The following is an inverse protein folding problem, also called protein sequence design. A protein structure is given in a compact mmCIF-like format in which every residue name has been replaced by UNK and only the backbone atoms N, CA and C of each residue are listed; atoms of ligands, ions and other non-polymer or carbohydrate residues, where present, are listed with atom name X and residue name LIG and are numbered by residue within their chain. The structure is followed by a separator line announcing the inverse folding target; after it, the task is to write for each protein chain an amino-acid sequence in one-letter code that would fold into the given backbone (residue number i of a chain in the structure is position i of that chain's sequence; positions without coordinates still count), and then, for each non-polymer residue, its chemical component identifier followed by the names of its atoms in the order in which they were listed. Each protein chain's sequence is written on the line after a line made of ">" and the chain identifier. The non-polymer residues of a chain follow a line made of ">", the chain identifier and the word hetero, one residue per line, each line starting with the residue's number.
data_IF_612472514822
#
_entry.id   IF_612472514822
#
_cell.length_a   1.000
_cell.length_b   1.000
_cell.length_c   1.000
_cell.angle_alpha   90.00
_cell.angle_beta   90.00
_cell.angle_gamma   90.00
#
_symmetry.space_group_name_H-M   'P 1'
#
loop_
_entity.id
_entity.type
_entity.pdbx_description
1 polymer ?
#
# COMPACT_ATOMS: atom_id res chain seq x y z
N UNK A 1 -23.97 -3.96 19.29
CA UNK A 1 -23.36 -2.29 18.87
C UNK A 1 -22.75 -2.41 17.73
N UNK A 2 -22.76 -1.59 16.89
CA UNK A 2 -22.45 -0.98 15.88
C UNK A 2 -20.96 -0.55 16.45
N UNK A 3 -19.59 -1.06 15.42
CA UNK A 3 -17.76 -0.60 15.92
C UNK A 3 -17.72 -0.57 14.48
N UNK A 4 -16.76 0.81 14.51
CA UNK A 4 -16.14 1.25 13.55
C UNK A 4 -15.21 0.56 13.05
N UNK A 5 -15.15 0.03 11.64
CA UNK A 5 -14.23 -0.76 11.03
C UNK A 5 -13.30 0.02 10.05
N UNK A 6 -12.15 -0.04 10.35
CA UNK A 6 -10.87 1.16 9.53
C UNK A 6 -9.77 0.08 9.85
N UNK A 7 -9.48 -0.68 8.40
CA UNK A 7 -8.52 -1.60 7.66
C UNK A 7 -7.62 -1.10 6.85
N UNK A 8 -6.58 -1.35 7.05
CA UNK A 8 -5.45 -1.08 6.38
C UNK A 8 -5.52 -1.70 4.74
N UNK A 9 -6.23 -2.84 4.18
CA UNK A 9 -6.80 -2.99 3.47
C UNK A 9 -7.87 -2.73 2.67
N UNK A 10 -8.54 -1.62 3.27
CA UNK A 10 -9.26 -0.93 2.36
C UNK A 10 -10.82 -0.81 3.06
N UNK A 11 -10.57 -2.50 3.59
CA UNK A 11 -12.60 -2.30 4.44
C UNK A 11 -12.62 -1.47 5.68
N UNK A 12 -13.81 -0.51 5.37
CA UNK A 12 -14.27 0.23 6.41
C UNK A 12 -15.84 0.69 6.31
N UNK A 13 -16.50 0.84 7.59
CA UNK A 13 -17.93 0.73 7.79
C UNK A 13 -18.51 -0.16 9.07
N UNK A 14 -19.50 -0.85 9.17
CA UNK A 14 -20.02 -1.64 10.01
C UNK A 14 -19.05 -2.77 10.38
N UNK A 15 -18.16 -3.00 11.18
CA UNK A 15 -17.40 -4.08 11.50
C UNK A 15 -18.44 -5.62 11.44
N UNK A 16 -19.72 -5.45 11.33
CA UNK A 16 -20.48 -6.94 11.58
C UNK A 16 -20.71 -7.08 10.22
N UNK A 17 -20.54 -6.35 8.70
CA UNK A 17 -20.45 -6.72 7.82
C UNK A 17 -18.96 -6.56 7.28
N UNK A 18 -17.91 -6.18 7.06
CA UNK A 18 -16.61 -5.70 6.62
C UNK A 18 -15.77 -6.86 7.15
N UNK A 19 -15.64 -7.20 8.18
CA UNK A 19 -14.66 -8.17 9.20
C UNK A 19 -14.44 -9.19 8.69
N UNK A 20 -15.45 -9.95 7.59
CA UNK A 20 -15.33 -11.75 6.80
C UNK A 20 -14.57 -12.62 7.62
N UNK A 21 -15.68 -12.43 8.68
CA UNK A 21 -15.01 -13.72 9.84
C UNK A 21 -13.36 -13.92 10.26
N UNK A 22 -12.57 -13.11 9.66
CA UNK A 22 -11.37 -12.61 10.22
C UNK A 22 -11.20 -12.52 11.70
N UNK A 23 -10.01 -13.02 12.62
CA UNK A 23 -9.81 -12.11 13.54
C UNK A 23 -9.89 -10.80 13.36
N UNK A 24 -9.85 -9.76 14.91
CA UNK A 24 -10.54 -8.59 14.50
C UNK A 24 -9.50 -7.98 15.98
N UNK A 25 -9.06 -6.97 15.96
CA UNK A 25 -8.59 -5.80 16.82
C UNK A 25 -8.64 -4.18 17.07
N UNK A 26 -9.41 -4.16 18.47
CA UNK A 26 -9.47 -2.78 18.42
C UNK A 26 -8.58 -1.71 19.01
N UNK A 27 -7.91 -0.65 18.24
CA UNK A 27 -6.84 0.13 18.97
C UNK A 27 -7.60 1.07 20.45
N UNK A 28 -6.58 0.97 20.96
CA UNK A 28 -6.77 1.85 22.21
C UNK A 28 -6.70 3.31 22.58
N UNK A 29 -6.44 3.70 20.74
CA UNK A 29 -6.34 5.36 20.81
C UNK A 29 -6.94 5.77 19.60
N UNK A 30 -7.55 5.09 18.60
CA UNK A 30 -8.67 5.51 17.58
C UNK A 30 -10.01 4.69 18.00
N UNK A 31 -10.31 3.84 18.34
CA UNK A 31 -11.23 3.09 18.81
C UNK A 31 -11.54 2.13 17.40
N UNK A 32 -11.00 2.38 16.21
CA UNK A 32 -11.01 2.01 15.26
C UNK A 32 -10.84 -0.13 15.29
N UNK A 33 -11.44 -0.62 14.73
CA UNK A 33 -11.28 -2.28 14.09
C UNK A 33 -10.55 -2.31 13.15
N UNK A 34 -9.86 -3.03 12.95
CA UNK A 34 -9.15 -3.69 11.83
C UNK A 34 -8.37 -5.10 12.07
N UNK A 35 -8.51 -6.21 10.79
CA UNK A 35 -8.17 -7.27 10.91
C UNK A 35 -6.80 -7.34 11.37
N UNK A 36 -6.58 -8.06 12.57
CA UNK A 36 -4.81 -9.15 12.72
C UNK A 36 -4.44 -9.10 11.95
N UNK A 37 -4.41 -10.03 11.14
CA UNK A 37 -3.70 -10.24 9.56
C UNK A 37 -3.25 -9.15 8.94
N UNK A 38 -3.72 -7.40 8.81
CA UNK A 38 -3.57 -6.52 8.46
C UNK A 38 -2.36 -5.36 8.68
N UNK A 39 -2.00 -5.69 10.34
CA UNK A 39 -1.29 -5.07 10.82
C UNK A 39 0.12 -5.71 10.46
N UNK A 40 0.87 -4.59 10.43
CA UNK A 40 2.34 -4.83 9.90
C UNK A 40 3.15 -5.60 10.59
N UNK A 41 3.92 -6.49 10.00
CA UNK A 41 5.16 -7.03 10.36
C UNK A 41 4.17 -8.90 11.74
N UNK A 42 2.47 -8.87 11.48
CA UNK A 42 2.02 -9.61 12.12
C UNK A 42 2.24 -8.90 14.12
N UNK A 43 2.30 -7.93 14.03
CA UNK A 43 2.80 -7.28 15.56
C UNK A 43 1.52 -7.48 16.36
N UNK A 44 0.20 -7.58 15.97
CA UNK A 44 -1.00 -7.92 16.75
C UNK A 44 -1.38 -9.36 16.98
N UNK A 45 -0.80 -10.11 16.40
CA UNK A 45 -1.23 -11.58 16.44
C UNK A 45 -1.25 -12.34 17.68
N UNK A 46 0.18 -12.02 18.23
CA UNK A 46 0.29 -12.87 19.54
C UNK A 46 0.29 -11.53 20.98
N UNK A 47 -0.43 -10.67 21.10
CA UNK A 47 -0.78 -10.00 21.85
C UNK A 47 -1.49 -10.44 23.14
N UNK A 48 -1.24 -10.29 23.94
CA UNK A 48 -2.19 -10.81 25.31
C UNK A 48 -3.17 -9.83 25.45
N UNK A 49 -4.05 -10.74 26.11
CA UNK A 49 -5.50 -9.89 25.91
C UNK A 49 -5.70 -9.02 26.62
N UNK A 50 -4.58 -8.66 27.31
CA UNK A 50 -4.75 -7.27 28.21
C UNK A 50 -3.80 -5.94 27.90
N UNK A 51 -2.87 -6.81 26.38
CA UNK A 51 -2.03 -5.61 25.93
C UNK A 51 -2.71 -4.48 25.12
N UNK A 52 -1.53 -3.32 25.65
CA UNK A 52 -2.45 -2.20 24.67
C UNK A 52 -1.92 -2.57 23.27
N UNK A 53 -2.79 -1.92 22.60
CA UNK A 53 -2.78 -1.77 20.80
C UNK A 53 -3.12 -0.52 20.53
N UNK A 54 -1.61 0.20 19.76
CA UNK A 54 -1.99 0.80 18.53
C UNK A 54 -1.99 0.73 17.12
N UNK A 55 -3.12 1.05 16.24
CA UNK A 55 -2.92 0.53 15.18
C UNK A 55 -1.66 1.54 14.30
N UNK A 56 -1.45 1.15 12.83
CA UNK A 56 0.03 1.50 12.19
C UNK A 56 -0.79 3.08 12.11
N UNK A 57 -1.16 3.37 11.95
CA UNK A 57 -1.53 5.09 12.31
C UNK A 57 -1.45 6.02 13.43
N UNK A 58 -2.21 4.95 14.62
CA UNK A 58 -1.63 6.12 15.80
C UNK A 58 -0.56 5.71 16.28
N UNK A 59 0.17 4.87 15.71
CA UNK A 59 1.63 4.19 15.80
C UNK A 59 2.44 5.43 15.80
N UNK A 60 2.77 5.72 14.30
CA UNK A 60 3.18 6.63 14.03
C UNK A 60 3.33 7.94 14.55
N UNK A 61 2.33 8.52 15.12
CA UNK A 61 2.03 9.54 15.76
C UNK A 61 2.87 9.32 17.16
N UNK A 62 2.68 8.73 18.32
CA UNK A 62 3.72 8.05 19.17
C UNK A 62 4.93 8.04 18.75
N UNK A 63 5.88 7.21 17.79
CA UNK A 63 6.61 7.33 17.54
C UNK A 63 8.02 8.75 17.42
N UNK A 64 7.02 9.70 17.66
CA UNK A 64 7.55 11.36 17.48
C UNK A 64 8.04 11.50 19.44
N UNK A 65 7.76 10.58 19.89
CA UNK A 65 8.47 10.96 20.99
C UNK A 65 9.13 10.08 22.15
N UNK A 66 9.49 9.03 21.46
CA UNK A 66 10.79 7.83 21.56
C UNK A 66 11.78 8.37 22.05
N UNK A 67 12.82 7.75 23.20
CA UNK A 67 14.03 8.41 22.81
C UNK A 67 14.90 6.97 21.93
N UNK A 68 16.08 7.66 21.35
CA UNK A 68 17.00 6.45 20.62
C UNK A 68 17.04 5.42 21.25
N UNK A 69 16.38 3.90 20.07
CA UNK A 69 16.91 2.70 20.84
C UNK A 69 18.02 2.22 21.28
N UNK A 70 18.74 2.37 22.15
CA UNK A 70 19.85 1.73 22.86
C UNK A 70 20.53 0.50 22.02
N UNK A 71 21.16 0.61 21.10
CA UNK A 71 21.77 -0.60 20.06
C UNK A 71 22.35 -1.55 21.53
N UNK A 72 21.68 -2.97 21.92
CA UNK A 72 22.13 -4.31 22.54
C UNK A 72 23.12 -4.62 21.61
N UNK A 73 24.34 -4.87 21.86
CA UNK A 73 25.50 -5.78 21.12
C UNK A 73 24.34 -7.12 20.91
N UNK A 74 24.06 -7.76 20.00
CA UNK A 74 23.20 -8.85 19.98
C UNK A 74 24.17 -9.89 19.89
N UNK A 75 24.55 -10.17 20.94
CA UNK A 75 25.23 -11.75 22.04
C UNK A 75 24.43 -12.73 21.73
N UNK A 76 25.29 -13.63 21.19
CA UNK A 76 24.39 -15.31 21.24
C UNK A 76 23.45 -16.03 20.36
N UNK A 77 24.36 -17.26 19.37
CA UNK A 77 23.44 -17.88 18.38
C UNK A 77 22.05 -18.27 19.43
N UNK A 78 21.05 -17.17 19.09
CA UNK A 78 19.94 -18.05 20.14
C UNK A 78 19.17 -19.38 18.89
N UNK A 79 19.11 -20.14 19.68
CA UNK A 79 18.71 -21.29 19.30
C UNK A 79 17.01 -20.77 18.26
N UNK A 80 16.55 -21.49 17.25
CA UNK A 80 15.52 -20.75 16.68
C UNK A 80 14.39 -21.27 17.29
N UNK A 81 13.53 -20.39 17.59
CA UNK A 81 11.71 -20.72 18.20
C UNK A 81 11.37 -21.82 17.12
N UNK A 82 10.67 -23.11 17.63
CA UNK A 82 10.03 -24.02 17.05
C UNK A 82 9.31 -23.48 15.59
N UNK A 83 9.14 -23.78 14.51
CA UNK A 83 8.11 -23.15 13.32
C UNK A 83 6.74 -22.30 13.70
N UNK A 84 6.00 -23.45 14.44
CA UNK A 84 4.63 -22.83 15.04
C UNK A 84 4.25 -21.98 15.71
N UNK A 85 5.87 -21.02 16.66
CA UNK A 85 5.37 -20.28 17.33
C UNK A 85 6.26 -18.88 16.37
N UNK A 86 6.60 -19.33 15.44
CA UNK A 86 7.14 -18.23 14.03
C UNK A 86 6.05 -17.84 13.17
N UNK A 87 5.18 -18.89 12.91
CA UNK A 87 3.87 -18.97 12.21
C UNK A 87 3.00 -17.76 13.02
N UNK A 88 2.74 -16.63 12.48
CA UNK A 88 2.03 -15.52 12.83
C UNK A 88 0.74 -15.67 11.61
N UNK A 89 -0.47 -14.66 12.87
CA UNK A 89 -1.21 -14.16 11.43
C UNK A 89 -0.66 -12.39 11.17
N UNK A 90 -0.75 -12.06 9.67
CA UNK A 90 -0.14 -11.07 9.32
C UNK A 90 1.52 -11.33 8.95
N UNK A 91 1.74 -12.39 9.01
CA UNK A 91 3.87 -12.74 8.35
C UNK A 91 3.39 -13.71 6.83
N UNK A 92 4.58 -13.06 6.09
CA UNK A 92 4.59 -13.68 5.06
C UNK A 92 5.19 -15.12 5.50
N UNK A 93 4.79 -15.83 4.45
CA UNK A 93 5.20 -17.74 4.79
C UNK A 93 5.19 -18.18 3.24
N UNK A 94 5.97 -19.32 3.18
CA UNK A 94 5.64 -20.29 2.06
C UNK A 94 4.73 -21.62 2.14
N UNK A 95 4.05 -21.53 1.19
CA UNK A 95 3.10 -22.78 1.08
C UNK A 95 3.50 -23.88 0.12
N UNK A 96 3.26 -24.92 0.60
CA UNK A 96 3.62 -25.97 -0.53
C UNK A 96 2.42 -26.29 -1.49
N UNK A 97 2.69 -26.26 -2.75
CA UNK A 97 1.30 -26.52 -3.72
C UNK A 97 2.33 -27.66 -4.79
N UNK A 98 1.49 -29.18 -4.82
CA UNK A 98 2.10 -30.29 -5.05
C UNK A 98 3.68 -30.26 -4.66
N UNK A 99 4.46 -30.03 -6.02
CA UNK A 99 5.97 -30.04 -5.20
C UNK A 99 7.24 -28.94 -5.48
N UNK A 100 5.82 -27.43 -5.65
CA UNK A 100 6.71 -26.37 -5.85
C UNK A 100 6.06 -25.62 -3.92
N UNK A 101 6.87 -24.32 -4.09
CA UNK A 101 6.85 -23.77 -2.51
C UNK A 101 6.36 -21.98 -3.09
N UNK A 102 5.25 -21.65 -2.59
CA UNK A 102 4.85 -20.24 -3.36
C UNK A 102 4.58 -19.14 -2.11
N UNK A 103 4.51 -18.17 -2.17
CA UNK A 103 4.61 -17.29 -0.96
C UNK A 103 3.19 -16.72 -1.08
N UNK A 104 2.68 -16.60 0.68
CA UNK A 104 1.89 -16.61 1.00
C UNK A 104 1.70 -15.54 2.18
N UNK A 105 0.03 -15.34 2.54
CA UNK A 105 0.34 -14.13 3.70
C UNK A 105 -0.51 -15.19 4.85
N UNK A 106 -0.20 -15.51 6.08
CA UNK A 106 -0.90 -15.95 6.85
C UNK A 106 -2.08 -15.19 7.63
N UNK A 107 -3.49 -15.44 7.40
CA UNK A 107 -4.48 -14.69 7.81
C UNK A 107 -4.90 -15.48 9.20
N UNK A 108 -5.21 -16.69 9.49
CA UNK A 108 -5.26 -17.07 11.11
C UNK A 108 -5.08 -18.16 10.67
N UNK A 109 -4.58 -18.91 12.48
CA UNK A 109 -4.92 -20.97 12.01
C UNK A 109 -6.27 -21.33 13.25
N UNK A 110 -6.86 -22.22 12.62
CA UNK A 110 -7.50 -22.94 13.59
C UNK A 110 -7.25 -24.77 13.91
N UNK A 111 -7.71 -24.74 14.83
CA UNK A 111 -7.40 -26.29 15.21
C UNK A 111 -6.81 -26.25 16.43
N UNK A 112 -7.27 -27.05 17.43
CA UNK A 112 -6.86 -27.16 18.61
C UNK A 112 -5.57 -27.38 19.29
N UNK A 113 -4.90 -26.39 19.29
CA UNK A 113 -3.73 -26.18 20.08
C UNK A 113 -3.40 -26.99 22.05
N UNK A 114 -4.52 -27.49 22.32
CA UNK A 114 -4.66 -28.25 23.33
C UNK A 114 -4.55 -29.72 23.32
N UNK A 115 -4.19 -30.37 22.16
CA UNK A 115 -3.96 -31.81 21.77
C UNK A 115 -2.59 -31.87 21.87
N UNK A 116 -2.27 -33.27 22.35
CA UNK A 116 -0.78 -33.81 22.27
C UNK A 116 0.14 -33.58 21.34
N UNK A 117 1.32 -33.06 21.18
CA UNK A 117 2.45 -33.02 20.11
C UNK A 117 2.82 -33.88 19.13
N UNK A 118 1.70 -35.40 19.40
CA UNK A 118 1.71 -36.24 18.16
C UNK A 118 0.03 -36.08 17.35
N UNK A 119 -0.18 -35.13 17.37
CA UNK A 119 -1.42 -34.43 16.97
C UNK A 119 -1.81 -33.30 16.24
N UNK A 120 -0.27 -32.56 16.55
CA UNK A 120 0.03 -31.10 16.07
C UNK A 120 0.11 -31.03 14.10
N UNK A 121 -0.13 -31.76 13.80
CA UNK A 121 -0.54 -31.85 12.10
C UNK A 121 -1.71 -31.61 11.60
N UNK A 122 -2.73 -31.28 12.54
CA UNK A 122 -4.29 -30.76 12.59
C UNK A 122 -4.37 -29.78 12.57
N UNK A 123 -3.28 -28.49 12.61
CA UNK A 123 -3.13 -27.05 12.88
C UNK A 123 -3.17 -26.46 11.04
N UNK A 124 -4.73 -25.71 10.61
CA UNK A 124 -4.69 -25.42 9.73
C UNK A 124 -4.50 -23.77 9.82
N UNK A 125 -3.81 -22.92 8.19
CA UNK A 125 -4.15 -21.68 8.38
C UNK A 125 -4.98 -21.05 6.87
N UNK A 126 -5.78 -20.55 7.10
CA UNK A 126 -6.20 -19.51 6.11
C UNK A 126 -5.11 -19.02 6.03
N UNK A 127 -4.98 -18.76 4.34
CA UNK A 127 -3.98 -18.21 3.94
C UNK A 127 -4.34 -17.26 2.39
N UNK A 128 -3.78 -16.23 2.39
CA UNK A 128 -4.09 -15.61 1.07
C UNK A 128 -2.96 -16.25 -0.01
N UNK A 129 -2.72 -16.32 -1.12
CA UNK A 129 -1.22 -16.51 -1.98
C UNK A 129 -1.53 -15.32 -2.74
N UNK A 130 -0.24 -15.50 -2.97
CA UNK A 130 0.53 -13.79 -3.63
C UNK A 130 -0.48 -13.94 -5.09
N UNK A 131 -0.44 -12.68 -5.30
CA UNK A 131 -1.85 -12.37 -6.93
C UNK A 131 -0.63 -12.84 -7.47
N UNK A 132 0.89 -12.16 -8.09
CA UNK A 132 1.67 -13.16 -8.45
C UNK A 132 2.39 -14.28 -9.21
N UNK A 133 1.92 -14.96 -8.48
CA UNK A 133 2.06 -16.17 -8.23
C UNK A 133 1.61 -17.13 -9.48
N UNK A 134 2.77 -17.71 -10.24
CA UNK A 134 2.13 -18.59 -11.47
C UNK A 134 2.49 -19.95 -11.54
N UNK A 135 1.26 -20.81 -11.42
CA UNK A 135 0.72 -22.24 -10.87
C UNK A 135 0.92 -22.96 -12.10
N UNK A 136 1.27 -24.39 -12.13
CA UNK A 136 1.12 -25.20 -12.90
C UNK A 136 -0.12 -25.38 -13.37
N UNK A 137 -0.29 -25.47 -14.84
CA UNK A 137 -1.82 -25.59 -15.20
C UNK A 137 -2.59 -26.58 -14.68
N UNK A 138 -1.50 -27.83 -14.34
CA UNK A 138 -2.54 -29.31 -13.69
C UNK A 138 -2.45 -29.33 -12.46
N UNK A 139 -2.32 -28.29 -11.49
CA UNK A 139 -2.42 -28.09 -10.22
C UNK A 139 -3.88 -27.65 -9.81
N UNK A 140 -4.43 -26.93 -10.54
CA UNK A 140 -5.93 -25.81 -10.10
C UNK A 140 -5.75 -24.80 -9.66
N UNK A 141 -6.78 -24.70 -9.13
CA UNK A 141 -6.87 -23.28 -8.10
C UNK A 141 -6.38 -23.48 -7.15
N UNK A 142 -5.15 -22.65 -6.42
CA UNK A 142 -4.73 -23.26 -4.83
C UNK A 142 -5.55 -23.08 -3.73
N UNK A 143 -5.85 -24.13 -2.99
CA UNK A 143 -6.93 -23.72 -1.68
C UNK A 143 -6.45 -22.72 -0.41
N UNK A 144 -7.63 -22.03 -0.54
CA UNK A 144 -7.16 -20.90 1.00
C UNK A 144 -6.68 -21.50 2.43
N UNK A 145 -7.12 -23.15 2.59
CA UNK A 145 -6.70 -23.50 4.04
C UNK A 145 -5.60 -24.80 3.61
N UNK A 146 -4.52 -24.07 4.37
CA UNK A 146 -3.04 -25.03 4.05
C UNK A 146 -2.70 -25.66 5.36
N UNK A 147 -2.30 -26.84 5.42
CA UNK A 147 -1.85 -27.80 6.55
C UNK A 147 -0.62 -26.92 7.14
N UNK A 148 -0.01 -27.07 8.27
CA UNK A 148 1.07 -26.36 9.63
C UNK A 148 1.96 -27.26 8.48
N UNK A 149 2.36 -28.47 8.40
CA UNK A 149 3.18 -29.27 8.02
C UNK A 149 3.43 -28.27 6.40
N UNK A 150 2.50 -27.88 5.30
CA UNK A 150 2.67 -27.24 4.29
C UNK A 150 3.11 -25.86 4.12
N UNK A 151 3.46 -26.00 5.25
CA UNK A 151 3.80 -24.12 5.73
C UNK A 151 5.50 -23.93 6.38
N UNK A 152 6.37 -23.23 5.71
CA UNK A 152 7.81 -22.47 6.42
C UNK A 152 7.70 -21.35 6.26
N UNK A 153 8.45 -20.63 7.17
CA UNK A 153 8.61 -19.00 7.52
C UNK A 153 10.38 -18.54 6.19
N UNK A 154 10.75 -17.84 6.31
CA UNK A 154 12.14 -17.29 6.15
C UNK A 154 13.34 -18.80 5.98
N UNK A 155 13.48 -19.36 7.36
CA UNK A 155 13.83 -20.39 7.51
C UNK A 155 15.32 -20.01 7.40
N UNK A 156 15.62 -19.04 8.46
CA UNK A 156 16.92 -18.42 8.92
C UNK A 156 17.39 -19.76 9.60
N UNK A 157 18.82 -19.60 9.50
CA UNK A 157 19.66 -20.38 10.06
C UNK A 157 19.35 -22.15 9.63
N UNK A 158 18.27 -21.84 9.04
CA UNK A 158 17.85 -23.73 8.44
C UNK A 158 18.41 -23.60 7.44
N UNK A 159 19.90 -24.06 6.63
CA UNK A 159 20.40 -24.38 5.96
C UNK A 159 19.63 -25.15 5.34
N UNK A 160 19.95 -26.82 5.82
CA UNK A 160 19.12 -27.75 5.26
C UNK A 160 17.81 -28.01 4.43
N UNK A 161 16.93 -27.38 5.27
CA UNK A 161 15.66 -27.42 4.84
C UNK A 161 15.15 -26.38 3.92
N UNK A 162 15.93 -25.21 3.87
CA UNK A 162 16.23 -24.24 2.38
C UNK A 162 16.55 -24.98 0.88
N UNK A 163 17.93 -25.90 1.06
CA UNK A 163 18.38 -26.50 -0.53
C UNK A 163 16.84 -27.75 -0.53
N UNK A 164 16.26 -28.23 0.34
CA UNK A 164 15.49 -29.15 -0.06
C UNK A 164 13.98 -28.53 -0.67
N UNK A 165 13.93 -26.90 -0.51
CA UNK A 165 12.37 -26.34 -1.29
C UNK A 165 12.99 -25.53 -2.83
N UNK A 166 12.03 -26.46 -3.20
CA UNK A 166 11.89 -25.91 -4.70
C UNK A 166 11.03 -24.68 -4.79
N UNK A 167 11.19 -23.80 -4.65
CA UNK A 167 10.39 -22.69 -4.91
C UNK A 167 9.66 -22.69 -6.32
N UNK A 168 8.18 -22.48 -6.34
CA UNK A 168 7.45 -21.77 -7.18
C UNK A 168 7.99 -20.59 -8.47
N UNK A 169 7.36 -20.29 -9.46
CA UNK A 169 7.47 -18.81 -9.91
C UNK A 169 6.69 -18.12 -9.17
N UNK A 170 6.79 -16.72 -9.18
CA UNK A 170 6.19 -15.96 -9.07
C UNK A 170 7.20 -14.00 -9.61
N UNK A 171 5.70 -13.11 -9.93
CA UNK A 171 6.09 -12.34 -9.99
C UNK A 171 6.76 -11.07 -8.77
N UNK A 172 8.02 -10.83 -8.28
CA UNK A 172 8.57 -10.73 -7.22
C UNK A 172 7.98 -9.27 -6.76
N UNK A 173 8.31 -8.85 -5.39
CA UNK A 173 8.03 -7.60 -4.86
C UNK A 173 8.48 -6.51 -5.60
N UNK A 174 9.75 -6.70 -5.68
CA UNK A 174 10.20 -5.22 -6.28
C UNK A 174 9.97 -5.08 -8.38
N UNK A 175 9.36 -6.48 -8.27
CA UNK A 175 8.75 -6.10 -10.17
C UNK A 175 7.01 -5.42 -9.55
N UNK A 176 6.52 -5.68 -8.55
CA UNK A 176 5.22 -4.64 -8.63
C UNK A 176 5.22 -3.24 -8.76
N UNK A 177 4.82 -2.20 -9.54
CA UNK A 177 5.34 -1.02 -9.28
C UNK A 177 4.39 -0.68 -8.13
N UNK A 178 5.85 -0.14 -7.39
CA UNK A 178 5.39 1.09 -6.39
C UNK A 178 4.71 1.84 -7.04
N UNK A 179 3.80 3.20 -6.00
CA UNK A 179 3.24 4.10 -6.28
C UNK A 179 4.07 5.09 -6.18
N UNK A 180 5.04 5.43 -6.22
CA UNK A 180 6.32 6.29 -7.16
C UNK A 180 6.67 6.04 -8.34
N UNK A 181 6.82 4.78 -8.49
CA UNK A 181 6.81 3.90 -9.95
C UNK A 181 5.71 4.51 -11.07
N UNK A 182 4.69 4.54 -10.44
CA UNK A 182 2.96 4.73 -11.44
C UNK A 182 3.47 6.20 -12.11
N UNK A 183 3.73 6.42 -10.40
CA UNK A 183 4.10 8.94 -10.77
C UNK A 183 5.04 8.54 -11.74
N UNK A 184 6.11 8.00 -12.22
CA UNK A 184 7.38 7.99 -12.69
C UNK A 184 7.36 7.80 -14.07
N UNK A 185 6.41 6.48 -13.97
CA UNK A 185 5.92 5.76 -15.55
C UNK A 185 4.70 6.01 -15.82
N UNK A 186 3.86 7.39 -15.48
CA UNK A 186 2.33 7.60 -15.76
C UNK A 186 2.16 7.19 -17.05
N UNK A 187 2.63 7.45 -18.60
CA UNK A 187 2.90 6.98 -19.57
C UNK A 187 2.10 5.54 -19.70
N UNK A 188 2.37 4.92 -19.00
CA UNK A 188 1.82 3.12 -18.91
C UNK A 188 0.57 3.32 -18.24
N UNK A 189 -0.14 4.15 -17.76
CA UNK A 189 -1.42 4.24 -16.96
C UNK A 189 -2.61 4.47 -18.21
N UNK A 190 -3.68 3.94 -18.20
CA UNK A 190 -4.92 3.70 -18.85
C UNK A 190 -5.65 5.26 -18.37
N UNK A 191 -5.75 6.20 -19.14
CA UNK A 191 -6.60 7.17 -19.34
C UNK A 191 -8.27 6.98 -18.94
N UNK A 192 -8.97 7.36 -18.09
CA UNK A 192 -10.48 6.65 -18.09
C UNK A 192 -11.44 7.68 -18.69
N UNK A 193 -12.49 7.19 -19.22
CA UNK A 193 -13.64 8.00 -19.81
C UNK A 193 -14.19 8.81 -19.08
N UNK A 194 -13.99 8.95 -17.98
CA UNK A 194 -14.25 9.64 -17.06
C UNK A 194 -13.49 10.82 -16.74
N UNK A 195 -12.26 10.84 -16.73
CA UNK A 195 -11.30 11.47 -16.65
C UNK A 195 -11.31 12.59 -17.80
N UNK A 196 -11.41 12.01 -19.21
CA UNK A 196 -11.99 12.87 -20.51
C UNK A 196 -12.92 13.66 -20.23
N UNK A 197 -14.42 12.82 -20.06
CA UNK A 197 -15.18 13.37 -19.76
C UNK A 197 -15.40 15.09 -18.82
N UNK A 198 -14.65 14.93 -17.53
CA UNK A 198 -13.94 16.22 -16.85
C UNK A 198 -13.36 17.04 -17.23
N UNK A 199 -12.23 16.83 -17.94
CA UNK A 199 -10.78 17.21 -18.20
C UNK A 199 -11.37 18.13 -19.12
N UNK A 200 -11.53 17.23 -20.41
CA UNK A 200 -11.69 18.10 -22.07
C UNK A 200 -12.38 19.31 -22.29
N UNK A 201 -13.59 19.74 -21.45
CA UNK A 201 -13.78 20.98 -21.71
C UNK A 201 -12.48 21.95 -21.05
N UNK A 202 -12.24 21.92 -20.18
CA UNK A 202 -11.23 22.81 -19.53
C UNK A 202 -9.51 22.42 -20.17
N UNK A 203 -9.49 21.96 -21.23
CA UNK A 203 -8.32 21.96 -22.14
C UNK A 203 -7.49 23.71 -22.48
N UNK A 204 -8.35 24.36 -22.66
CA UNK A 204 -7.78 25.66 -23.19
C UNK A 204 -7.44 26.49 -21.65
N UNK A 205 -8.27 26.12 -20.74
CA UNK A 205 -7.53 26.63 -19.34
C UNK A 205 -6.34 25.80 -18.97
N UNK A 206 -6.36 24.53 -18.87
CA UNK A 206 -5.06 24.26 -18.21
C UNK A 206 -4.00 24.47 -19.76
N UNK A 207 -4.19 24.67 -20.59
CA UNK A 207 -3.08 25.10 -21.99
C UNK A 207 -2.28 26.62 -21.27
N UNK A 208 -3.43 27.34 -21.08
CA UNK A 208 -2.93 28.69 -20.60
C UNK A 208 -1.99 28.89 -19.37
N UNK A 209 -2.60 27.63 -18.34
CA UNK A 209 -1.78 27.35 -17.31
C UNK A 209 -0.23 26.79 -17.30
N UNK A 210 -0.44 26.16 -18.64
CA UNK A 210 1.06 25.57 -18.88
C UNK A 210 1.85 27.00 -20.11
N UNK A 211 1.56 27.91 -20.59
CA UNK A 211 1.82 28.66 -21.61
C UNK A 211 2.24 29.91 -20.97
N UNK A 212 1.67 30.20 -19.30
CA UNK A 212 1.40 31.51 -18.49
C UNK A 212 2.28 30.98 -17.60
N UNK A 213 3.37 31.37 -17.08
CA UNK A 213 3.97 31.15 -15.57
C UNK A 213 3.94 32.69 -15.26
N UNK A 214 3.66 33.42 -15.33
CA UNK A 214 3.23 34.44 -15.08
C UNK A 214 1.87 34.27 -14.06
N UNK A 215 1.80 34.08 -12.96
CA UNK A 215 0.69 34.46 -12.19
C UNK A 215 -0.21 35.19 -11.64
N UNK A 216 0.47 36.61 -12.06
CA UNK A 216 -0.38 37.76 -12.11
C UNK A 216 -1.56 38.12 -13.33
N UNK A 217 -1.13 37.15 -14.24
CA UNK A 217 -2.32 37.18 -15.80
C UNK A 217 -3.13 36.16 -15.89
N UNK A 218 -3.43 35.15 -14.47
CA UNK A 218 -4.25 33.98 -14.12
C UNK A 218 -5.03 34.38 -13.22
N UNK A 219 -6.24 35.06 -13.69
CA UNK A 219 -7.17 35.19 -12.20
C UNK A 219 -7.39 34.41 -11.14
N UNK A 220 -7.16 34.57 -9.66
CA UNK A 220 -7.03 34.25 -8.69
C UNK A 220 -8.26 33.79 -8.43
N UNK A 221 -9.41 34.04 -8.63
CA UNK A 221 -11.12 33.74 -8.90
C UNK A 221 -10.95 32.34 -9.46
N UNK A 222 -10.56 31.83 -10.73
CA UNK A 222 -10.72 31.07 -11.66
C UNK A 222 -9.99 29.77 -11.16
N UNK A 223 -8.24 30.00 -10.82
CA UNK A 223 -7.54 29.04 -10.70
C UNK A 223 -6.76 29.06 -8.61
N UNK A 224 -7.68 28.47 -7.76
CA UNK A 224 -7.41 29.10 -6.40
C UNK A 224 -5.65 28.40 -5.85
N UNK A 225 -5.51 26.96 -6.98
CA UNK A 225 -3.88 27.05 -6.60
C UNK A 225 -3.11 28.29 -6.78
N UNK A 226 -3.80 29.22 -7.39
CA UNK A 226 -2.54 30.23 -7.83
C UNK A 226 -2.93 31.19 -6.81
N UNK A 227 -3.57 31.79 -6.14
CA UNK A 227 -3.72 32.45 -4.64
C UNK A 227 -2.95 31.94 -3.41
N UNK A 228 -2.92 30.34 -3.67
CA UNK A 228 -1.96 29.97 -2.67
C UNK A 228 -0.56 30.10 -2.95
N UNK A 229 -0.03 29.60 -4.03
CA UNK A 229 1.11 30.40 -4.37
C UNK A 229 1.48 31.93 -4.21
N UNK A 230 1.00 32.57 -4.81
CA UNK A 230 1.19 34.06 -3.91
C UNK A 230 1.11 34.28 -2.81
N UNK A 231 0.35 33.65 -2.05
CA UNK A 231 0.32 33.99 -0.75
C UNK A 231 1.45 33.25 0.28
N UNK A 232 1.86 31.86 -0.87
CA UNK A 232 2.92 31.10 0.34
C UNK A 232 4.71 31.83 0.29
N UNK A 233 4.43 32.80 -0.55
CA UNK A 233 5.98 33.69 -0.62
C UNK A 233 7.43 32.50 -1.00
N UNK A 234 7.10 30.94 -0.32
CA UNK A 234 8.63 30.35 -0.37
C UNK A 234 8.70 29.59 -0.89
N UNK A 235 8.21 29.06 -1.87
CA UNK A 235 9.22 27.99 -2.98
C UNK A 235 9.48 28.62 -4.16
N UNK A 236 9.70 29.10 -4.92
CA UNK A 236 10.36 29.05 -5.97
C UNK A 236 11.60 28.60 -5.95
N UNK A 237 11.53 26.89 -6.45
CA UNK A 237 12.52 25.94 -6.98
C UNK A 237 13.03 26.62 -8.27
N UNK A 238 14.82 26.19 -8.47
CA UNK A 238 15.64 27.32 -9.14
C UNK A 238 15.14 27.17 -10.93
N UNK A 239 14.43 26.32 -11.14
CA UNK A 239 13.29 25.89 -12.32
C UNK A 239 12.46 26.42 -12.76
N UNK A 240 11.94 27.43 -11.93
CA UNK A 240 10.42 28.40 -12.08
C UNK A 240 8.99 27.80 -12.05
N UNK A 241 9.37 26.23 -11.60
CA UNK A 241 8.08 25.30 -11.36
C UNK A 241 7.61 25.55 -9.98
N UNK A 242 6.64 25.71 -9.27
CA UNK A 242 6.17 25.71 -8.25
C UNK A 242 5.69 24.15 -7.92
N UNK A 243 7.20 23.53 -7.17
CA UNK A 243 6.20 22.27 -6.37
C UNK A 243 5.28 22.09 -5.44
N UNK A 244 4.02 21.26 -5.59
CA UNK A 244 3.05 21.64 -4.98
C UNK A 244 2.49 20.46 -4.22
N UNK A 245 2.98 19.90 -3.20
CA UNK A 245 2.62 18.12 -2.63
C UNK A 245 1.30 18.31 -2.12
N UNK A 246 0.17 18.85 -2.69
CA UNK A 246 -1.52 18.77 -2.57
C UNK A 246 -1.99 18.10 -3.53
N UNK A 247 -2.13 16.75 -3.00
CA UNK A 247 -3.16 15.73 -3.86
C UNK A 247 -4.11 15.15 -3.37
N UNK A 248 -5.10 15.28 -2.32
CA UNK A 248 -6.10 15.22 -1.11
C UNK A 248 -6.06 13.77 -1.35
N UNK A 249 -7.51 12.83 -1.63
CA UNK A 249 -7.58 11.46 -1.95
C UNK A 249 -7.43 11.11 -3.06
N UNK A 250 -6.62 11.71 -3.72
CA UNK A 250 -6.46 11.42 -5.28
C UNK A 250 -5.24 9.99 -4.75
N UNK A 251 -5.44 8.70 -5.12
CA UNK A 251 -4.59 7.21 -5.33
C UNK A 251 -3.58 7.71 -6.10
N UNK A 252 -2.37 7.53 -5.97
CA UNK A 252 -1.47 7.18 -6.96
C UNK A 252 -1.68 7.38 -8.53
N UNK A 253 -2.33 5.92 -8.50
CA UNK A 253 -2.78 5.29 -9.28
C UNK A 253 -3.74 6.46 -10.30
N UNK A 254 -4.35 7.14 -10.09
CA UNK A 254 -5.16 8.15 -10.53
C UNK A 254 -4.31 9.07 -10.63
N UNK A 255 -3.53 9.64 -10.09
CA UNK A 255 -2.69 10.95 -10.38
C UNK A 255 -1.68 10.45 -11.67
N UNK A 256 -1.38 9.18 -11.87
CA UNK A 256 -0.88 8.48 -13.09
C UNK A 256 -1.97 8.82 -14.40
N UNK A 257 -2.82 8.24 -14.20
CA UNK A 257 -3.89 9.02 -15.70
C UNK A 257 -3.97 10.02 -15.56
N UNK A 258 -4.11 10.98 -14.73
CA UNK A 258 -4.67 12.56 -14.77
C UNK A 258 -3.15 12.58 -15.55
N UNK A 259 -1.87 12.64 -14.68
CA UNK A 259 -0.75 12.89 -15.76
C UNK A 259 -0.59 12.46 -17.03
N UNK A 260 -0.87 11.26 -17.30
CA UNK A 260 -1.03 10.82 -18.67
C UNK A 260 -1.93 11.49 -19.53
N UNK A 261 -3.22 12.12 -19.26
CA UNK A 261 -4.21 12.20 -20.11
C UNK A 261 -3.38 13.74 -19.70
N UNK A 262 -3.04 14.62 -19.11
CA UNK A 262 -2.37 15.72 -19.49
C UNK A 262 -1.35 16.06 -20.76
N UNK A 263 -0.68 14.91 -20.45
CA UNK A 263 0.34 14.66 -21.42
C UNK A 263 -0.43 14.53 -22.83
N UNK A 264 -0.97 14.15 -22.85
CA UNK A 264 -1.74 13.19 -24.16
C UNK A 264 -2.54 14.17 -24.81
N UNK A 265 -3.59 14.97 -24.10
CA UNK A 265 -4.44 16.13 -24.82
C UNK A 265 -3.99 17.80 -24.39
N UNK A 266 -3.12 17.97 -24.04
CA UNK A 266 -3.01 19.29 -23.37
C UNK A 266 -1.46 19.62 -24.70
N UNK A 267 -1.59 20.71 -25.31
CA UNK A 267 -0.44 20.71 -26.35
C UNK A 267 0.50 21.51 -25.97
N UNK A 268 1.69 20.97 -26.33
CA UNK A 268 2.76 20.66 -26.07
C UNK A 268 3.07 20.70 -24.73
N UNK A 269 2.23 19.89 -23.80
CA UNK A 269 2.97 19.39 -22.83
C UNK A 269 3.85 17.93 -22.58
N UNK A 270 3.39 17.11 -23.58
CA UNK A 270 4.22 15.95 -23.49
C UNK A 270 5.97 16.35 -23.85
N UNK A 271 6.64 17.38 -24.25
CA UNK A 271 7.68 17.89 -24.46
C UNK A 271 8.02 18.91 -23.00
N UNK A 272 7.28 18.97 -22.66
CA UNK A 272 7.76 20.16 -21.59
C UNK A 272 6.96 19.67 -19.66
N UNK A 273 7.45 18.07 -19.67
CA UNK A 273 7.28 17.61 -18.51
C UNK A 273 7.47 18.20 -17.36
N UNK A 274 8.21 18.75 -17.02
CA UNK A 274 8.77 19.60 -16.15
C UNK A 274 8.66 20.68 -15.48
N UNK A 275 7.77 21.63 -16.68
CA UNK A 275 7.00 22.76 -16.21
C UNK A 275 5.23 22.26 -15.44
N UNK A 276 4.81 20.80 -15.70
CA UNK A 276 3.71 20.60 -15.42
C UNK A 276 3.37 19.32 -13.91
N UNK A 277 4.33 18.02 -14.13
CA UNK A 277 4.21 17.16 -13.60
C UNK A 277 4.83 17.95 -12.26
N UNK A 278 3.79 17.42 -11.25
CA UNK A 278 4.10 18.04 -9.68
C UNK A 278 4.01 19.50 -9.90
N UNK A 279 3.69 20.39 -10.68
CA UNK A 279 3.25 21.52 -11.38
C UNK A 279 1.72 22.17 -10.79
N UNK A 280 1.72 23.32 -10.80
CA UNK A 280 0.43 24.23 -10.74
C UNK A 280 -1.05 23.81 -12.09
N UNK A 281 -0.14 23.27 -13.29
CA UNK A 281 -1.06 22.80 -14.65
C UNK A 281 -2.08 21.55 -13.59
N UNK A 282 -1.13 20.46 -13.55
CA UNK A 282 -1.64 19.39 -12.96
C UNK A 282 -2.46 19.65 -12.02
N UNK A 283 -1.74 20.08 -10.73
CA UNK A 283 -2.56 20.46 -9.54
C UNK A 283 -4.18 21.05 -9.57
N UNK A 284 -3.99 21.77 -10.70
CA UNK A 284 -5.30 22.65 -11.06
C UNK A 284 -6.32 21.23 -11.90
N UNK A 285 -5.74 20.56 -12.43
CA UNK A 285 -6.48 19.09 -13.14
C UNK A 285 -7.17 18.38 -12.24
N UNK A 286 -6.16 18.16 -11.22
CA UNK A 286 -6.60 17.79 -9.44
C UNK A 286 -7.78 18.34 -8.71
N UNK A 287 -7.65 19.46 -9.14
CA UNK A 287 -9.16 20.09 -8.61
C UNK A 287 -9.91 20.11 -9.41
N UNK A 288 -9.81 20.30 -10.65
CA UNK A 288 -10.89 19.74 -11.59
C UNK A 288 -11.85 18.39 -11.06
N UNK A 289 -11.18 17.36 -11.35
CA UNK A 289 -11.70 16.51 -10.94
C UNK A 289 -12.18 16.33 -9.76
N UNK A 290 -11.75 16.62 -8.54
CA UNK A 290 -11.94 16.78 -7.15
C UNK A 290 -13.59 17.57 -7.27
N UNK A 291 -13.03 18.80 -7.87
CA UNK A 291 -14.49 19.79 -7.71
C UNK A 291 -15.79 18.81 -8.47
N UNK A 292 -15.45 17.88 -10.04
CA UNK A 292 -16.90 17.01 -10.32
C UNK A 292 -17.15 16.58 -9.76
N UNK A 293 -15.82 15.35 -8.82
CA UNK A 293 -16.74 14.02 -7.86
C UNK A 293 -17.43 14.53 -7.02
N UNK A 294 -17.05 15.79 -6.22
CA UNK A 294 -17.48 16.21 -4.59
C UNK A 294 -18.33 17.39 -4.95
N UNK A 295 -18.90 17.61 -6.02
CA UNK A 295 -19.96 18.55 -6.29
C UNK A 295 -20.75 18.64 -5.74
N UNK A 296 -21.62 17.53 -5.69
CA UNK A 296 -23.01 17.37 -4.73
C UNK A 296 -22.98 17.47 -3.31
N UNK A 297 -21.66 17.28 -2.50
CA UNK A 297 -21.76 17.08 -1.11
C UNK A 297 -21.30 18.17 -0.78
N UNK A 298 -20.30 18.96 -1.36
CA UNK A 298 -19.86 20.88 -1.00
C UNK A 298 -20.74 21.22 -1.62
N UNK A 299 -22.20 21.09 -2.27
CA UNK A 299 -23.30 21.96 -2.12
C UNK A 299 -24.22 21.63 -1.32
N UNK A 300 -24.18 20.49 -0.86
CA UNK A 300 -24.74 20.05 0.41
C UNK A 300 -24.56 21.07 1.80
N UNK A 301 -23.41 21.18 1.53
CA UNK A 301 -22.24 21.94 2.76
C UNK A 301 -22.50 23.56 2.35
N UNK A 302 -22.61 24.46 1.29
CA UNK A 302 -22.39 25.58 0.97
C UNK A 302 -24.23 25.88 1.43
N UNK A 303 -25.18 24.81 0.82
CA UNK A 303 -26.71 25.31 1.49
C UNK A 303 -26.99 25.55 2.47
N UNK A 304 -25.62 24.35 3.28
CA UNK A 304 -26.29 24.31 4.69
C UNK A 304 -26.06 26.02 5.58
N UNK A 305 -24.95 26.57 5.09
CA UNK A 305 -24.48 27.93 5.56
C UNK A 305 -24.86 29.29 4.81
N UNK A 306 -26.21 28.69 4.11
CA UNK A 306 -26.84 29.59 3.42
C UNK A 306 -26.12 31.21 2.34
N UNK A 307 -24.62 30.21 2.07
CA UNK A 307 -23.83 31.14 0.98
C UNK A 307 -24.52 30.25 -0.63
N UNK A 308 -23.43 32.07 -0.98
CA UNK A 308 -24.36 31.62 -2.43
C UNK A 308 -23.14 30.50 -3.39
N UNK A 309 -23.74 29.63 -4.19
CA UNK A 309 -23.45 28.54 -5.46
C UNK A 309 -22.50 29.17 -6.43
N UNK A 310 -21.57 29.31 -6.62
CA UNK A 310 -21.20 29.41 -7.83
C UNK A 310 -19.68 28.38 -7.93
N UNK A 311 -19.35 28.41 -9.45
CA UNK A 311 -17.85 28.09 -9.77
C UNK A 311 -16.70 28.28 -9.07
N UNK A 312 -16.65 29.27 -8.70
CA UNK A 312 -15.07 29.93 -8.08
C UNK A 312 -15.61 29.31 -6.47
N UNK A 313 -16.71 29.22 -6.00
CA UNK A 313 -16.85 28.47 -4.65
C UNK A 313 -16.61 26.79 -4.52
N UNK A 314 -17.09 26.38 -5.55
CA UNK A 314 -16.91 25.22 -5.97
C UNK A 314 -15.28 24.99 -6.40
N UNK A 315 -14.36 25.68 -6.87
CA UNK A 315 -13.31 25.42 -6.93
C UNK A 315 -12.07 25.48 -5.98
N UNK A 316 -12.67 26.40 -5.15
CA UNK A 316 -11.85 26.83 -3.68
C UNK A 316 -12.23 25.79 -2.83
N UNK A 317 -13.59 25.12 -2.59
CA UNK A 317 -13.75 23.96 -1.55
C UNK A 317 -12.76 22.60 -2.41
N UNK A 318 -13.32 22.41 -3.10
CA UNK A 318 -11.94 21.58 -3.97
C UNK A 318 -10.55 21.44 -4.31
N UNK A 319 -10.19 22.80 -3.91
CA UNK A 319 -8.52 23.11 -3.59
C UNK A 319 -8.98 22.86 -2.00
N UNK A 320 -9.24 23.45 -1.23
CA UNK A 320 -9.44 23.23 0.12
C UNK A 320 -9.65 21.92 0.63
N UNK A 321 -10.09 20.93 0.04
CA UNK A 321 -10.18 19.63 0.18
C UNK A 321 -8.84 18.73 -0.55
N UNK A 322 -8.15 19.28 -1.41
CA UNK A 322 -6.54 18.45 -1.86
C UNK A 322 -5.33 18.98 -0.93
N UNK A 323 -5.80 20.55 -0.32
CA UNK A 323 -4.75 20.35 0.59
C UNK A 323 -5.10 19.68 1.85
N UNK A 324 -6.21 19.55 2.46
CA UNK A 324 -6.17 18.03 3.36
C UNK A 324 -5.36 17.10 3.06
N UNK A 325 -4.64 16.77 4.18
CA UNK A 325 -3.61 15.95 4.24
C UNK A 325 -4.60 14.53 5.12
N UNK A 326 -4.90 14.04 4.07
CA UNK A 326 -5.62 12.59 4.30
C UNK A 326 -4.10 12.03 4.98
N UNK A 327 -4.47 11.23 6.46
CA UNK A 327 -3.52 10.39 6.93
C UNK A 327 -3.39 9.38 5.68
N UNK A 328 -1.74 9.12 6.15
CA UNK A 328 -1.28 8.43 5.38
C UNK A 328 -1.50 7.04 5.15
N UNK A 329 -2.61 6.76 6.40
CA UNK A 329 -3.36 5.61 6.90
C UNK A 329 -5.05 5.19 6.01
N UNK A 330 -5.56 6.32 5.04
CA UNK A 330 -6.52 6.47 3.94
C UNK A 330 -6.12 6.41 2.78
N UNK A 331 -4.59 5.55 2.42
CA UNK A 331 -4.57 4.50 1.52
C UNK A 331 -4.99 3.65 1.86
N UNK A 332 -5.78 2.67 0.66
CA UNK A 332 -5.91 1.39 0.89
C UNK A 332 -4.10 0.48 0.51
N UNK A 333 -3.26 0.43 1.76
CA UNK A 333 -2.53 -0.53 1.96
C UNK A 333 -2.77 -2.16 1.15
N UNK A 334 -1.38 -2.20 0.05
CA UNK A 334 -1.27 -3.51 -0.30
C UNK A 334 -0.66 -4.48 0.64
N UNK A 335 -1.20 -4.91 1.40
CA UNK A 335 -0.73 -5.22 2.65
C UNK A 335 0.11 -6.86 2.66
N UNK A 336 -0.65 -7.43 0.87
CA UNK A 336 0.22 -8.95 0.19
C UNK A 336 1.36 -8.54 -0.11
N UNK A 337 1.28 -6.91 -0.90
CA UNK A 337 2.67 -6.69 -1.11
C UNK A 337 3.83 -6.68 -0.31
N UNK A 338 3.46 -5.70 0.99
CA UNK A 338 4.43 -5.50 1.86
C UNK A 338 4.51 -6.39 2.64
N UNK A 339 3.92 -7.63 3.02
CA UNK A 339 3.81 -8.84 3.40
C UNK A 339 4.91 -9.55 2.59
N UNK A 340 4.73 -10.20 1.39
CA UNK A 340 5.60 -10.30 0.21
C UNK A 340 7.18 -9.98 0.33
N UNK A 341 7.46 -8.09 0.41
CA UNK A 341 8.58 -7.62 0.05
C UNK A 341 9.28 -7.83 1.73
N UNK A 342 9.19 -7.88 3.18
CA UNK A 342 9.42 -8.87 3.53
C UNK A 342 9.43 -10.27 4.12
N UNK A 343 8.95 -11.05 3.04
CA UNK A 343 9.63 -12.48 3.39
C UNK A 343 10.33 -12.63 2.40
N UNK A 344 10.43 -11.76 1.49
CA UNK A 344 11.56 -12.01 -0.15
C UNK A 344 12.59 -11.47 0.60
N UNK A 345 12.81 -10.33 1.74
CA UNK A 345 13.98 -9.62 2.23
C UNK A 345 14.33 -10.47 3.23
N UNK A 346 14.32 -10.90 3.70
CA UNK A 346 14.86 -11.99 4.39
C UNK A 346 14.75 -13.49 3.93
N UNK A 347 14.00 -14.07 2.70
CA UNK A 347 14.50 -15.26 2.09
C UNK A 347 15.87 -14.91 1.44
N UNK A 348 16.08 -13.89 0.68
CA UNK A 348 17.14 -13.92 -0.05
C UNK A 348 18.38 -12.58 0.70
N UNK A 349 18.39 -12.54 2.10
CA UNK A 349 19.12 -11.57 2.67
C UNK A 349 20.66 -12.61 2.88
N UNK A 350 21.75 -11.26 2.78
CA UNK A 350 22.72 -12.10 2.74
C UNK A 350 23.10 -11.22 4.17
N UNK A 351 23.18 -12.00 5.30
CA UNK A 351 23.67 -11.48 6.34
C UNK A 351 24.19 -12.35 7.45
N UNK A 352 25.14 -12.40 8.65
CA UNK A 352 25.02 -12.72 9.85
C UNK A 352 23.70 -13.12 10.73
N UNK A 353 22.40 -12.74 10.45
CA UNK A 353 21.43 -12.80 10.70
C UNK A 353 20.84 -13.82 10.64
N UNK A 354 20.86 -14.23 9.20
CA UNK A 354 20.24 -15.05 8.29
C UNK A 354 21.55 -16.25 8.50
N UNK A 355 22.28 -16.08 8.26
CA UNK A 355 23.44 -16.74 8.97
C UNK A 355 23.96 -18.36 8.00
N UNK A 356 24.13 -19.73 7.85
CA UNK A 356 24.36 -20.16 7.33
C UNK A 356 23.22 -20.68 5.49
N UNK A 357 22.13 -20.11 6.00
CA UNK A 357 21.15 -20.10 5.39
C UNK A 357 21.03 -18.83 3.90
N UNK A 358 21.22 -17.92 4.35
CA UNK A 358 22.16 -16.64 3.28
C UNK A 358 22.06 -16.67 2.60
N UNK A 359 23.13 -17.62 2.03
CA UNK A 359 24.11 -17.67 0.97
C UNK A 359 23.62 -18.39 -0.75
N UNK A 360 22.26 -18.52 -1.18
CA UNK A 360 21.96 -18.30 -2.13
C UNK A 360 21.16 -19.92 -2.53
N UNK A 361 20.76 -20.59 -1.32
CA UNK A 361 20.51 -21.71 -1.26
C UNK A 361 19.38 -22.90 -1.43
N UNK A 362 18.28 -22.14 -1.83
CA UNK A 362 17.17 -22.25 -2.12
C UNK A 362 16.87 -23.63 -3.38
N UNK A 363 16.48 -24.61 -3.52
CA UNK A 363 16.21 -25.39 -3.76
C UNK A 363 17.73 -26.59 -4.42
N UNK A 364 18.83 -26.90 -3.92
CA UNK A 364 20.24 -27.09 -4.49
C UNK A 364 20.16 -28.43 -4.37
N UNK A 365 19.27 -29.25 -3.51
CA UNK A 365 19.23 -30.16 -3.29
C UNK A 365 18.02 -30.89 -3.73
N UNK A 366 17.04 -30.68 -4.49
CA UNK A 366 15.60 -31.04 -4.39
C UNK A 366 15.65 -30.79 -6.57
N UNK A 367 16.38 -29.77 -7.16
CA UNK A 367 16.64 -30.26 -8.38
C UNK A 367 15.96 -28.50 -8.34
N UNK A 368 15.42 -28.50 -9.89
CA UNK A 368 15.14 -27.07 -10.64
C UNK A 368 13.44 -26.66 -9.96
N UNK A 369 13.68 -25.14 -9.51
CA UNK A 369 12.42 -24.33 -9.65
C UNK A 369 11.52 -24.80 -10.73
N UNK A 370 10.31 -24.08 -10.49
CA UNK A 370 9.24 -24.45 -11.33
C UNK A 370 9.92 -23.57 -12.71
N UNK A 371 9.59 -24.20 -13.75
CA UNK A 371 10.19 -23.72 -15.02
C UNK A 371 11.56 -23.31 -15.45
N UNK A 372 12.83 -23.40 -14.61
CA UNK A 372 14.25 -23.41 -14.15
C UNK A 372 14.02 -22.12 -13.95
N UNK A 373 12.99 -21.40 -12.77
CA UNK A 373 13.38 -19.90 -12.75
C UNK A 373 14.39 -19.49 -11.60
N UNK A 374 14.88 -18.87 -12.36
CA UNK A 374 16.08 -17.79 -11.24
C UNK A 374 15.57 -17.30 -10.11
N UNK A 375 15.65 -17.90 -9.00
CA UNK A 375 15.00 -16.76 -7.94
C UNK A 375 16.16 -15.59 -7.39
N UNK A 376 16.93 -15.46 -7.88
CA UNK A 376 18.21 -14.01 -7.33
C UNK A 376 18.59 -13.04 -8.84
#
# INVERSE_FOLDING_TARGET
>A
SDYTFHCRCGAHGNGHEVAGGQKTIRCDLCENWSHIACQRGGRASNLHPKAAFYCDGCSTQQSKAMPPIRNRKATSKKKMAPLHTRLIAGKGALARLGKYWYPVRLIQSYGTASLPATTRDRVRWQVVWWRGCKFPSSLGSPPSDVEQGDLVDELWQDQAKRREIRLGEWAHSWDTPREEDLIQNFMSAQASKELDDILRPHIASLQKLLDSPDLNQCGAEAYPVIDYILQSKKNRDGVGAYSIPFCGDISTHEYAKIARWFSENIPGASGQVEKWLGGMPLVHAFTLVVAHRKAGDFKKWVQARNEEWNNSELLKMAWADLMISYPADSFVADVDLECLTTLEARMFEDSEEAGPAGNQQWGLDAGQHHRRWNVY
#
